data_IF_584305928367
#
_entry.id   IF_584305928367
#
_cell.length_a   1.000
_cell.length_b   1.000
_cell.length_c   1.000
_cell.angle_alpha   90.00
_cell.angle_beta   90.00
_cell.angle_gamma   90.00
#
_symmetry.space_group_name_H-M   'P 1'
#
loop_
_entity.id
_entity.type
_entity.pdbx_description
1 polymer ?
#
# COMPACT_ATOMS: atom_id res chain seq x y z
N UNK A 1 -6.13 13.40 3.08
CA UNK A 1 -6.37 12.64 1.62
C UNK A 1 -5.15 13.12 0.60
N UNK A 2 -4.77 14.36 0.30
CA UNK A 2 -3.54 14.32 -0.05
C UNK A 2 -2.02 14.31 -0.14
N UNK A 3 -2.10 14.05 0.43
CA UNK A 3 -0.43 13.69 1.27
C UNK A 3 -0.58 12.25 0.56
N UNK A 4 -1.59 11.38 1.12
CA UNK A 4 -1.43 9.44 0.76
C UNK A 4 -1.49 9.14 -0.75
N UNK A 5 -2.80 10.28 -1.54
CA UNK A 5 -2.38 10.41 -3.07
C UNK A 5 -0.82 10.78 -3.81
N UNK A 6 -0.33 11.75 -2.71
CA UNK A 6 0.99 11.89 -3.06
C UNK A 6 2.37 10.57 -3.17
N UNK A 7 1.87 9.94 -2.14
CA UNK A 7 3.02 9.42 -1.75
C UNK A 7 3.03 7.65 -2.54
N UNK A 8 1.50 7.77 -3.33
CA UNK A 8 1.07 6.64 -3.68
C UNK A 8 1.68 7.00 -5.39
N UNK A 9 1.32 8.08 -5.44
CA UNK A 9 1.49 8.54 -7.49
C UNK A 9 3.29 8.79 -7.11
N UNK A 10 3.91 8.44 -6.58
CA UNK A 10 5.53 8.18 -6.85
C UNK A 10 5.64 10.05 -7.08
N UNK A 11 5.04 11.12 -7.19
CA UNK A 11 5.11 12.23 -7.48
C UNK A 11 6.34 12.88 -6.32
N UNK A 12 6.69 14.36 -6.55
CA UNK A 12 7.64 14.86 -5.52
C UNK A 12 6.89 15.14 -4.25
N UNK A 13 7.31 15.56 -3.14
CA UNK A 13 6.85 16.30 -2.38
C UNK A 13 7.20 17.13 -1.43
N UNK A 14 6.87 18.52 -1.75
CA UNK A 14 7.20 19.42 -1.26
C UNK A 14 6.05 20.00 -0.10
N UNK A 15 6.92 20.43 0.77
CA UNK A 15 6.57 20.52 2.63
C UNK A 15 6.55 22.27 2.14
N UNK A 16 5.63 23.29 2.16
CA UNK A 16 5.19 24.61 1.88
C UNK A 16 4.95 24.94 3.38
N UNK A 17 4.89 24.30 4.37
CA UNK A 17 3.84 25.02 5.56
C UNK A 17 5.34 25.91 6.32
N UNK A 18 4.92 26.46 7.43
CA UNK A 18 5.40 27.46 7.83
C UNK A 18 6.31 26.59 9.10
N UNK A 19 7.58 26.72 8.78
CA UNK A 19 8.62 26.06 9.94
C UNK A 19 8.22 26.00 11.13
N UNK A 20 8.07 24.52 11.46
CA UNK A 20 7.90 24.32 12.74
C UNK A 20 6.66 24.17 12.80
N UNK A 21 5.71 24.17 12.28
CA UNK A 21 4.39 24.25 11.81
C UNK A 21 4.02 22.82 11.29
N UNK A 22 4.85 21.81 10.37
CA UNK A 22 4.48 20.75 10.55
C UNK A 22 4.02 19.69 10.66
N UNK A 23 2.81 18.87 9.95
CA UNK A 23 2.38 17.65 11.11
C UNK A 23 3.83 16.54 10.95
N UNK A 24 4.26 16.72 12.06
CA UNK A 24 5.42 15.79 12.34
C UNK A 24 4.81 14.13 12.23
N UNK A 25 3.27 13.97 12.56
CA UNK A 25 2.93 12.58 12.60
C UNK A 25 3.02 12.27 10.86
N UNK A 26 2.40 13.13 10.01
CA UNK A 26 2.19 12.78 8.61
C UNK A 26 3.96 12.82 8.26
N UNK A 27 4.57 13.41 8.64
CA UNK A 27 6.29 13.44 7.99
C UNK A 27 6.53 12.19 8.42
N UNK A 28 6.25 11.59 9.55
CA UNK A 28 7.07 10.24 10.09
C UNK A 28 6.17 9.34 8.28
N UNK A 29 5.03 9.39 8.86
CA UNK A 29 4.15 8.23 7.72
C UNK A 29 4.67 8.68 6.53
N UNK A 30 4.94 9.34 6.10
CA UNK A 30 5.65 9.25 4.20
C UNK A 30 7.12 8.96 4.16
N UNK A 31 7.91 9.27 5.31
CA UNK A 31 9.12 9.00 5.54
C UNK A 31 10.21 8.48 6.17
N UNK A 32 11.45 7.41 5.97
CA UNK A 32 12.19 6.70 6.62
C UNK A 32 13.38 7.82 7.00
N UNK A 33 14.01 6.80 8.24
CA UNK A 33 14.96 7.19 8.35
C UNK A 33 16.40 6.57 7.91
N UNK A 34 17.23 7.28 7.58
CA UNK A 34 18.55 6.15 6.69
C UNK A 34 19.27 6.13 7.71
N UNK A 35 20.77 5.60 7.91
CA UNK A 35 21.60 5.30 8.59
C UNK A 35 22.30 6.32 9.05
N UNK A 36 22.04 7.85 8.40
CA UNK A 36 22.73 8.86 8.57
C UNK A 36 21.64 10.00 9.13
N UNK A 37 20.74 9.64 9.93
CA UNK A 37 19.72 10.17 10.42
C UNK A 37 18.75 11.32 9.37
N UNK A 38 19.32 10.80 7.93
CA UNK A 38 18.67 11.51 6.82
C UNK A 38 17.03 11.11 6.93
N UNK A 39 16.37 11.81 6.60
CA UNK A 39 14.57 11.25 6.39
C UNK A 39 14.60 11.22 4.61
N UNK A 40 14.30 9.86 3.96
CA UNK A 40 14.26 9.42 2.56
C UNK A 40 12.23 9.59 2.66
N UNK A 41 12.17 9.84 1.49
CA UNK A 41 10.45 9.89 1.21
C UNK A 41 10.07 8.59 0.88
N UNK A 42 9.08 7.61 1.30
CA UNK A 42 8.87 6.69 0.65
C UNK A 42 8.14 6.24 -0.69
N UNK A 43 8.93 6.26 -1.73
CA UNK A 43 8.06 6.27 -3.32
C UNK A 43 7.85 5.08 -3.80
N UNK A 44 6.76 4.81 -4.36
CA UNK A 44 6.85 3.46 -5.12
C UNK A 44 7.68 3.45 -6.41
N UNK A 45 7.89 2.28 -7.41
CA UNK A 45 8.34 2.04 -8.00
C UNK A 45 7.96 2.45 -9.53
N UNK A 46 6.23 1.68 -9.59
CA UNK A 46 5.73 2.46 -10.53
C UNK A 46 5.03 3.43 -10.33
N UNK A 47 4.78 4.87 -11.05
CA UNK A 47 4.11 5.93 -11.37
C UNK A 47 2.73 5.36 -10.76
N UNK A 48 2.23 6.19 -10.09
CA UNK A 48 0.62 5.27 -9.46
C UNK A 48 -0.15 6.48 -10.89
N UNK A 49 -1.34 5.37 -11.30
CA UNK A 49 -2.24 5.64 -12.16
C UNK A 49 -3.53 5.72 -11.40
N UNK A 50 -4.71 6.66 -11.80
CA UNK A 50 -5.89 6.27 -11.69
C UNK A 50 -6.34 5.46 -12.49
N UNK A 51 -6.78 4.23 -11.58
CA UNK A 51 -7.18 3.07 -12.59
C UNK A 51 -8.62 3.05 -12.92
N UNK A 52 -9.60 4.18 -12.90
CA UNK A 52 -11.07 4.73 -13.68
C UNK A 52 -10.49 5.84 -14.25
N UNK A 53 -11.46 5.54 -15.42
CA UNK A 53 -11.65 7.12 -16.67
C UNK A 53 -12.16 7.67 -15.54
N UNK A 54 -12.04 9.34 -15.74
CA UNK A 54 -12.71 10.08 -15.09
C UNK A 54 -14.57 10.05 -15.24
N UNK A 55 -14.94 9.83 -14.01
CA UNK A 55 -16.19 9.64 -14.54
C UNK A 55 -17.14 10.88 -13.68
N UNK A 56 -18.34 11.36 -14.21
CA UNK A 56 -18.79 12.93 -13.79
C UNK A 56 -18.82 12.98 -12.31
N UNK A 57 -18.50 14.13 -11.96
CA UNK A 57 -18.46 14.11 -9.83
C UNK A 57 -20.08 13.30 -9.55
N UNK A 58 -21.08 13.19 -10.19
CA UNK A 58 -22.53 12.35 -9.69
C UNK A 58 -22.30 11.13 -9.51
N UNK A 59 -21.05 10.52 -10.59
CA UNK A 59 -20.96 8.89 -10.34
C UNK A 59 -20.03 8.31 -8.57
N UNK A 60 -21.49 7.66 -7.68
CA UNK A 60 -21.25 7.54 -6.95
C UNK A 60 -19.87 6.41 -6.46
N UNK A 61 -18.43 6.92 -7.06
CA UNK A 61 -17.74 5.78 -6.90
C UNK A 61 -16.36 6.14 -6.01
N UNK A 62 -15.70 5.63 -5.36
CA UNK A 62 -14.37 6.25 -5.05
C UNK A 62 -13.43 6.39 -6.07
N UNK A 63 -12.45 7.26 -6.01
CA UNK A 63 -11.22 7.80 -6.62
C UNK A 63 -10.33 6.58 -6.32
N UNK A 64 -9.95 5.64 -7.17
CA UNK A 64 -8.57 4.88 -6.97
C UNK A 64 -7.24 4.94 -7.93
N UNK A 65 -6.26 4.93 -7.02
CA UNK A 65 -4.96 5.21 -7.40
C UNK A 65 -4.19 3.85 -7.00
N UNK A 66 -4.11 3.26 -8.36
CA UNK A 66 -2.85 1.69 -8.35
C UNK A 66 -1.77 2.55 -8.24
N UNK A 67 -0.40 1.63 -7.58
CA UNK A 67 0.78 1.65 -7.77
C UNK A 67 1.16 0.29 -7.42
N UNK A 68 2.29 -0.20 -7.59
CA UNK A 68 3.42 -1.23 -7.30
C UNK A 68 4.59 -1.09 -6.74
N UNK A 69 5.09 -2.02 -6.02
CA UNK A 69 6.97 -1.95 -6.02
C UNK A 69 7.14 -3.18 -5.45
N UNK A 70 8.19 -3.82 -5.82
CA UNK A 70 9.00 -5.30 -5.61
C UNK A 70 7.93 -6.40 -5.37
N UNK A 71 7.39 -6.49 -6.67
CA UNK A 71 5.69 -7.45 -6.57
C UNK A 71 4.96 -7.10 -5.87
N UNK A 72 4.44 -6.16 -4.76
CA UNK A 72 3.60 -5.60 -4.00
C UNK A 72 2.36 -4.89 -4.71
N UNK A 73 1.14 -5.03 -4.72
CA UNK A 73 0.33 -3.87 -5.47
C UNK A 73 -0.46 -2.96 -4.12
N UNK A 74 -0.09 -1.63 -4.56
CA UNK A 74 -0.88 -0.55 -3.94
C UNK A 74 -1.84 -0.85 -4.70
N UNK A 75 -2.86 0.40 -3.81
CA UNK A 75 -4.11 0.45 -4.07
C UNK A 75 -4.59 2.16 -3.35
N UNK A 76 -4.74 2.46 -3.80
CA UNK A 76 -5.47 4.03 -3.00
C UNK A 76 -6.77 4.50 -2.82
N UNK A 77 -7.63 4.56 -2.21
CA UNK A 77 -9.19 3.98 -2.46
C UNK A 77 -9.64 5.65 -1.24
N UNK A 78 -10.09 6.08 -2.42
CA UNK A 78 -10.46 7.82 -1.85
C UNK A 78 -11.87 8.49 -2.11
N UNK A 79 -12.55 8.64 -0.38
CA UNK A 79 -14.06 9.60 -0.98
C UNK A 79 -14.39 10.56 -0.77
N UNK A 80 -14.11 10.71 -2.26
CA UNK A 80 -14.04 12.26 -2.84
C UNK A 80 -15.97 12.93 -2.62
N UNK A 81 -16.92 11.81 -2.45
CA UNK A 81 -17.99 11.83 -2.34
C UNK A 81 -19.02 12.36 -1.01
N UNK A 82 -19.89 12.87 -0.59
CA UNK A 82 -20.76 13.47 0.45
C UNK A 82 -21.14 12.06 1.35
N UNK A 83 -21.56 11.46 0.80
CA UNK A 83 -22.00 10.17 1.74
C UNK A 83 -20.85 8.92 2.22
N UNK A 84 -20.76 8.29 3.23
CA UNK A 84 -20.50 7.02 3.71
C UNK A 84 -20.49 6.01 2.89
N UNK A 85 -20.06 5.13 2.14
CA UNK A 85 -19.53 4.62 0.95
C UNK A 85 -19.19 3.03 1.68
N UNK A 86 -19.22 1.71 0.88
CA UNK A 86 -18.58 0.63 0.77
C UNK A 86 -18.27 0.04 -0.75
N UNK A 87 -17.10 -0.04 -0.67
CA UNK A 87 -16.56 -1.12 -1.45
C UNK A 87 -16.00 -2.19 -1.19
N UNK A 88 -16.53 -3.52 -2.28
CA UNK A 88 -15.46 -4.42 -2.07
C UNK A 88 -14.10 -4.63 -3.17
N UNK A 89 -13.22 -5.29 -2.80
CA UNK A 89 -11.99 -5.09 -3.19
C UNK A 89 -11.77 -6.53 -3.14
N UNK A 90 -10.90 -6.92 -4.70
CA UNK A 90 -10.40 -8.34 -4.78
C UNK A 90 -8.99 -8.11 -5.23
N UNK A 91 -7.99 -9.24 -5.83
CA UNK A 91 -6.99 -9.35 -6.59
C UNK A 91 -7.13 -8.30 -7.86
N UNK A 92 -8.13 -8.78 -8.56
CA UNK A 92 -8.33 -7.68 -9.91
C UNK A 92 -8.43 -6.23 -9.62
N UNK A 93 -8.69 -5.58 -8.06
CA UNK A 93 -9.04 -4.41 -7.72
C UNK A 93 -7.62 -3.42 -7.96
N UNK A 94 -6.02 -4.39 -8.32
CA UNK A 94 -4.96 -3.96 -8.29
C UNK A 94 -4.27 -3.78 -9.61
N UNK A 95 -3.68 -2.95 -9.89
CA UNK A 95 -3.46 -2.63 -11.16
C UNK A 95 -1.84 -3.70 -11.59
N UNK A 96 -1.20 -3.97 -10.67
CA UNK A 96 -0.07 -5.22 -10.97
C UNK A 96 -0.91 -6.59 -10.42
N UNK A 97 -0.24 -7.77 -11.24
CA UNK A 97 -0.97 -9.04 -10.76
C UNK A 97 -0.16 -9.32 -9.15
N UNK A 98 -0.74 -9.60 -8.23
CA UNK A 98 -0.73 -10.14 -7.00
C UNK A 98 -0.07 -11.64 -7.88
N UNK A 99 1.57 -12.04 -7.42
CA UNK A 99 1.92 -12.79 -7.75
C UNK A 99 1.86 -14.66 -6.73
N UNK A 100 1.71 -15.91 -7.46
CA UNK A 100 1.74 -16.34 -6.36
C UNK A 100 0.75 -17.77 -7.35
N UNK A 101 -0.03 -18.95 -6.25
CA UNK A 101 -0.75 -19.96 -5.76
C UNK A 101 -2.10 -19.00 -5.89
N UNK A 102 -2.25 -17.79 -5.89
CA UNK A 102 -3.65 -17.39 -5.70
C UNK A 102 -3.69 -16.92 -4.49
N UNK A 103 -3.14 -17.05 -3.37
CA UNK A 103 -3.60 -16.85 -2.40
C UNK A 103 -2.69 -15.52 -1.89
N UNK A 104 -2.95 -14.64 -1.03
CA UNK A 104 -2.70 -13.40 -0.77
C UNK A 104 -3.40 -12.99 0.58
N UNK A 105 -2.03 -11.40 1.23
CA UNK A 105 -2.43 -10.73 2.15
C UNK A 105 -3.04 -8.96 1.76
N UNK A 106 -4.05 -8.72 2.46
CA UNK A 106 -4.50 -7.39 1.60
C UNK A 106 -4.08 -7.01 3.62
N UNK A 107 -3.34 -5.80 3.44
CA UNK A 107 -3.09 -4.99 4.53
C UNK A 107 -3.64 -3.66 4.30
N UNK A 108 -4.21 -3.04 4.75
CA UNK A 108 -5.10 -1.98 5.33
C UNK A 108 -4.25 -0.80 6.05
N UNK A 109 -3.82 0.18 5.82
CA UNK A 109 -2.71 1.07 6.61
C UNK A 109 -3.77 2.04 7.47
N UNK A 110 -4.39 2.44 6.68
CA UNK A 110 -5.48 3.26 7.83
C UNK A 110 -6.18 2.34 8.96
N UNK A 111 -7.03 1.63 8.53
CA UNK A 111 -7.36 0.54 9.72
C UNK A 111 -6.22 0.08 10.39
N UNK A 112 -5.11 -0.09 9.94
CA UNK A 112 -4.11 -0.77 10.11
C UNK A 112 -4.33 -2.80 10.69
N UNK A 113 -5.25 -3.46 9.54
CA UNK A 113 -5.60 -4.62 9.36
C UNK A 113 -4.87 -5.24 8.47
N UNK A 114 -4.74 -6.45 8.71
CA UNK A 114 -4.09 -7.36 7.63
C UNK A 114 -5.09 -8.77 7.40
N UNK A 115 -5.59 -9.04 6.47
CA UNK A 115 -6.24 -10.25 6.03
C UNK A 115 -5.87 -11.21 5.31
N UNK A 116 -6.04 -12.48 5.57
CA UNK A 116 -5.24 -13.09 4.59
C UNK A 116 -6.56 -13.92 3.73
N UNK A 117 -6.36 -13.47 2.36
CA UNK A 117 -7.33 -14.15 1.77
C UNK A 117 -6.93 -15.24 0.35
N UNK A 118 -7.81 -16.48 0.84
CA UNK A 118 -7.24 -17.89 0.10
C UNK A 118 -6.97 -17.65 -1.52
N UNK A 119 -7.99 -17.20 -2.39
CA UNK A 119 -7.77 -16.96 -3.43
C UNK A 119 -7.96 -15.65 -4.23
N UNK A 120 -7.94 -15.61 -5.57
CA UNK A 120 -8.17 -14.43 -6.36
C UNK A 120 -9.44 -14.11 -5.95
N UNK A 121 -10.30 -14.87 -5.92
CA UNK A 121 -12.09 -14.38 -6.38
C UNK A 121 -12.20 -14.06 -4.62
N UNK A 122 -11.84 -14.13 -3.77
CA UNK A 122 -11.80 -13.38 -2.17
C UNK A 122 -12.36 -11.83 -2.24
N UNK A 123 -12.76 -11.20 -1.72
CA UNK A 123 -13.51 -10.21 -2.05
C UNK A 123 -13.00 -9.72 -0.48
N UNK A 124 -12.62 -8.08 0.07
CA UNK A 124 -12.35 -7.57 1.48
C UNK A 124 -13.47 -6.19 1.29
N UNK A 125 -14.11 -5.87 2.30
CA UNK A 125 -15.12 -4.84 2.16
C UNK A 125 -13.90 -3.91 3.13
N UNK A 126 -14.31 -2.81 1.88
CA UNK A 126 -13.76 -1.39 2.47
C UNK A 126 -15.20 -0.35 2.84
N UNK A 127 -14.93 0.81 3.84
CA UNK A 127 -16.24 1.43 4.19
C UNK A 127 -15.45 2.55 4.82
N UNK A 128 -15.60 3.87 4.13
CA UNK A 128 -15.30 5.03 4.11
C UNK A 128 -16.52 5.99 4.44
N UNK A 129 -15.83 6.58 5.22
CA UNK A 129 -16.79 7.96 5.77
C UNK A 129 -16.71 9.22 4.33
N UNK A 130 -17.53 10.71 4.26
CA UNK A 130 -16.89 11.66 3.24
C UNK A 130 -15.30 12.05 4.27
N UNK A 131 -14.44 12.56 2.61
CA UNK A 131 -13.40 12.91 2.88
C UNK A 131 -12.46 11.63 3.67
N UNK A 132 -12.88 10.71 3.69
CA UNK A 132 -11.75 9.63 4.01
C UNK A 132 -11.22 8.88 2.90
N UNK A 133 -10.07 7.79 3.48
CA UNK A 133 -9.50 7.75 2.43
C UNK A 133 -8.83 6.33 3.25
N UNK A 134 -7.98 5.40 2.04
CA UNK A 134 -7.40 4.79 3.27
C UNK A 134 -6.21 4.00 1.81
N UNK A 135 -4.98 3.29 2.40
CA UNK A 135 -4.08 2.88 1.29
C UNK A 135 -4.17 1.69 1.59
N UNK A 136 -4.49 0.46 0.64
CA UNK A 136 -4.50 -0.89 0.32
C UNK A 136 -3.45 -1.56 -0.14
N UNK A 137 -2.52 -2.82 0.77
CA UNK A 137 -1.61 -3.37 -0.39
C UNK A 137 -1.73 -4.28 -0.33
N UNK A 138 -1.61 -5.53 -1.28
CA UNK A 138 -1.70 -6.90 -1.88
C UNK A 138 -0.70 -6.80 -1.67
N UNK A 139 -0.28 -7.86 -1.04
CA UNK A 139 1.16 -8.54 -1.00
C UNK A 139 1.01 -9.79 -1.12
N UNK A 140 1.69 -10.64 -2.18
CA UNK A 140 2.17 -12.61 -2.47
C UNK A 140 2.74 -13.03 -1.54
N UNK A 141 2.58 -14.17 -1.36
CA UNK A 141 2.40 -15.35 -0.38
C UNK A 141 3.52 -15.99 -0.57
N UNK A 142 4.94 -15.76 -0.48
CA UNK A 142 6.07 -16.28 -0.53
C UNK A 142 6.05 -17.97 0.32
N UNK A 143 6.29 -19.05 -0.49
CA UNK A 143 6.45 -20.38 -0.13
C UNK A 143 7.72 -20.79 -0.23
N UNK A 144 8.23 -21.01 0.92
CA UNK A 144 9.87 -21.76 0.96
C UNK A 144 9.75 -23.36 2.14
N UNK A 145 10.22 -24.31 1.23
CA UNK A 145 9.88 -25.39 1.58
C UNK A 145 8.38 -26.01 2.21
N UNK A 146 8.61 -25.75 3.52
CA UNK A 146 7.17 -25.67 4.15
C UNK A 146 6.38 -24.80 5.19
N UNK A 147 7.36 -23.68 4.80
CA UNK A 147 7.11 -22.09 5.29
C UNK A 147 6.28 -20.95 4.24
N UNK A 148 5.57 -20.87 4.66
CA UNK A 148 5.09 -19.41 4.40
C UNK A 148 5.03 -18.17 4.94
N UNK A 149 5.43 -16.59 4.29
CA UNK A 149 5.60 -15.50 4.50
C UNK A 149 5.58 -14.58 3.51
N UNK A 150 5.34 -13.54 4.38
CA UNK A 150 5.00 -12.49 3.64
C UNK A 150 5.90 -11.09 4.05
N UNK A 151 6.54 -10.07 3.25
CA UNK A 151 7.36 -9.02 3.78
C UNK A 151 6.72 -7.76 3.39
N UNK A 152 5.60 -7.60 4.52
CA UNK A 152 5.05 -6.17 4.27
C UNK A 152 5.98 -4.50 4.31
N UNK A 153 6.77 -4.35 4.54
CA UNK A 153 7.70 -3.16 4.58
C UNK A 153 7.85 -2.77 5.70
N UNK A 154 8.03 -1.45 6.11
CA UNK A 154 7.75 -0.70 7.56
C UNK A 154 6.03 -0.54 8.09
N UNK A 155 6.38 -0.37 8.97
CA UNK A 155 4.67 -0.56 9.65
C UNK A 155 4.76 1.26 9.63
N UNK A 156 3.81 1.18 9.99
CA UNK A 156 3.02 2.74 10.31
C UNK A 156 3.43 3.63 9.05
N UNK A 157 3.71 3.36 8.15
CA UNK A 157 4.40 4.19 6.73
C UNK A 157 2.79 3.80 5.62
N UNK A 158 2.58 5.17 5.37
CA UNK A 158 1.45 5.11 4.08
C UNK A 158 2.08 4.06 2.90
N UNK A 159 3.04 4.01 2.32
CA UNK A 159 3.65 3.40 1.33
C UNK A 159 4.66 2.46 1.77
N UNK A 160 4.56 1.91 2.92
CA UNK A 160 5.65 1.17 3.81
C UNK A 160 6.21 0.04 3.22
N UNK A 161 5.59 -0.54 1.88
CA UNK A 161 6.22 -1.22 0.88
C UNK A 161 7.36 -0.54 0.02
N UNK A 162 7.46 -0.07 0.04
CA UNK A 162 8.37 1.19 -0.51
C UNK A 162 9.74 1.35 -0.24
N UNK A 163 10.09 0.85 1.22
CA UNK A 163 11.57 0.78 2.09
C UNK A 163 12.07 -0.74 1.32
N UNK A 164 11.29 -1.16 0.61
CA UNK A 164 12.40 -2.75 0.26
C UNK A 164 13.01 -2.35 -1.00
N UNK A 165 14.38 -2.54 -0.73
CA UNK A 165 14.84 -2.37 -1.95
C UNK A 165 15.35 -3.27 -3.15
N UNK A 166 15.15 -4.56 -2.55
CA UNK A 166 14.81 -5.81 -3.75
C UNK A 166 13.40 -6.75 -3.02
N UNK A 167 13.33 -7.46 -4.25
CA UNK A 167 11.79 -8.25 -3.92
C UNK A 167 12.14 -9.33 -3.26
N UNK A 168 10.85 -9.44 -1.72
CA UNK A 168 11.66 -10.12 -0.92
C UNK A 168 11.57 -11.81 -1.51
N UNK A 169 13.01 -12.46 -0.82
CA UNK A 169 13.21 -13.60 -1.49
C UNK A 169 13.25 -14.01 -0.08
N UNK A 170 13.34 -15.41 0.29
CA UNK A 170 13.76 -16.54 1.64
C UNK A 170 14.72 -17.56 1.20
N UNK A 171 15.64 -17.85 1.59
CA UNK A 171 16.73 -19.10 1.95
C UNK A 171 16.19 -19.78 2.91
N UNK A 172 16.52 -21.28 2.98
CA UNK A 172 17.08 -22.06 4.09
C UNK A 172 18.67 -21.94 4.63
N UNK A 173 18.90 -21.42 5.56
CA UNK A 173 20.39 -22.10 6.01
C UNK A 173 20.51 -22.83 6.68
N UNK A 174 22.24 -23.33 7.11
CA UNK A 174 22.29 -24.11 8.05
C UNK A 174 21.36 -24.17 8.89
N UNK A 175 21.15 -25.50 9.46
CA UNK A 175 20.40 -25.67 10.80
C UNK A 175 18.90 -25.41 10.90
N UNK A 176 18.29 -25.19 9.54
CA UNK A 176 16.92 -24.68 9.10
C UNK A 176 16.26 -23.69 9.92
N UNK A 177 17.10 -23.16 9.81
CA UNK A 177 16.68 -21.54 9.80
C UNK A 177 15.95 -20.47 8.97
N UNK A 178 15.00 -20.07 8.84
CA UNK A 178 14.75 -18.94 7.22
C UNK A 178 15.09 -18.02 7.41
N UNK A 179 16.26 -17.70 6.36
CA UNK A 179 16.66 -16.55 6.33
C UNK A 179 15.67 -15.76 5.08
N UNK A 180 15.55 -14.53 5.79
CA UNK A 180 14.52 -13.74 4.51
C UNK A 180 15.26 -12.47 4.32
N UNK A 181 15.53 -11.98 2.86
CA UNK A 181 16.18 -10.67 2.49
C UNK A 181 15.64 -10.19 0.88
#
# INVERSE_FOLDING_TARGET
MHAAARCLSGGPINITDVPGKHDKYLIDQMTAPTRGCVLHILRPETLGRSLEAYSRPERHRFLRIGSAHKGSSMLGVFNIGNKRRMELVSASSFQAHVAGDGSWILRSHVADTTHALPDRDAFASIVLAPEEYDILTAFPIETQASFRFVTIGLLGKMTGVAALLDAPSAAIIEHGVLSIS
#
